data_IF_183961886002
#
_entry.id   IF_183961886002
#
_cell.length_a   1.000
_cell.length_b   1.000
_cell.length_c   1.000
_cell.angle_alpha   90.00
_cell.angle_beta   90.00
_cell.angle_gamma   90.00
#
_symmetry.space_group_name_H-M   'P 1'
#
loop_
_entity.id
_entity.type
_entity.pdbx_description
1 polymer ?
#
# COMPACT_ATOMS: atom_id res chain seq x y z
N UNK A 1 5.05 -1.12 -16.72
CA UNK A 1 5.04 -1.61 -15.07
C UNK A 1 3.90 -2.48 -14.94
N UNK A 2 4.13 -3.95 -15.65
CA UNK A 2 2.84 -4.90 -14.92
C UNK A 2 2.73 -4.82 -13.37
N UNK A 3 1.32 -4.88 -13.66
CA UNK A 3 0.80 -5.12 -12.47
C UNK A 3 -0.12 -4.06 -11.42
N UNK A 4 -1.32 -3.12 -12.68
CA UNK A 4 -1.55 -2.08 -12.56
C UNK A 4 -1.61 -0.63 -11.51
N UNK A 5 -0.61 -0.93 -11.15
CA UNK A 5 0.61 0.57 -10.40
C UNK A 5 -0.44 1.69 -10.86
N UNK A 6 -1.26 2.39 -10.03
CA UNK A 6 -1.77 3.79 -9.87
C UNK A 6 -3.03 3.36 -9.54
N UNK A 7 -3.75 1.90 -9.47
CA UNK A 7 -4.61 2.02 -9.36
C UNK A 7 -5.70 2.00 -7.50
N UNK A 8 -4.48 2.28 -6.84
CA UNK A 8 -5.13 2.98 -5.81
C UNK A 8 -4.32 4.08 -5.20
N UNK A 9 -4.59 5.36 -4.38
CA UNK A 9 -3.70 6.23 -4.25
C UNK A 9 -4.39 6.72 -2.34
N UNK A 10 -3.57 7.17 -1.76
CA UNK A 10 -3.44 7.54 -0.56
C UNK A 10 -2.25 8.37 -0.31
N UNK A 11 -2.71 9.50 0.26
CA UNK A 11 -2.06 10.64 0.75
C UNK A 11 -1.99 10.86 2.71
N UNK A 12 -0.67 10.74 2.58
CA UNK A 12 -0.24 10.82 4.61
C UNK A 12 0.93 11.27 4.52
N UNK A 13 1.32 11.83 5.70
CA UNK A 13 2.69 11.34 6.37
C UNK A 13 3.07 10.45 6.42
N UNK A 14 3.67 10.17 6.08
CA UNK A 14 4.42 8.02 6.66
C UNK A 14 5.11 8.10 7.22
N UNK A 15 6.23 8.72 6.62
CA UNK A 15 7.48 8.94 7.99
C UNK A 15 7.96 9.76 8.92
N UNK A 16 6.83 10.52 9.19
CA UNK A 16 6.73 11.79 10.23
C UNK A 16 7.33 12.69 9.97
N UNK A 17 7.97 13.51 8.77
CA UNK A 17 8.59 14.30 8.56
C UNK A 17 7.97 15.67 8.40
N UNK A 18 6.52 15.95 8.57
CA UNK A 18 5.91 16.81 8.14
C UNK A 18 5.57 17.10 6.65
N UNK A 19 5.78 16.50 5.92
CA UNK A 19 5.60 16.47 4.51
C UNK A 19 4.74 15.43 4.28
N UNK A 20 3.84 15.63 2.79
CA UNK A 20 3.04 14.47 2.41
C UNK A 20 3.59 13.70 1.23
N UNK A 21 3.16 12.35 1.82
CA UNK A 21 3.57 11.56 1.12
C UNK A 21 2.81 10.80 0.32
N UNK A 22 3.07 10.17 -1.22
CA UNK A 22 2.36 9.61 -1.57
C UNK A 22 2.24 7.61 -1.61
N UNK A 23 1.25 7.05 -1.28
CA UNK A 23 1.10 5.64 -1.32
C UNK A 23 -0.01 5.32 -2.83
N UNK A 24 0.83 4.30 -3.17
CA UNK A 24 0.17 3.62 -4.65
C UNK A 24 0.45 2.28 -4.63
N UNK A 25 -1.17 1.88 -4.97
CA UNK A 25 -1.51 0.31 -4.88
C UNK A 25 -1.51 0.07 -6.62
N UNK A 26 -0.53 -1.56 -6.41
CA UNK A 26 -0.48 -2.43 -7.55
C UNK A 26 -0.60 -3.60 -7.72
N UNK A 27 -2.18 -3.91 -7.22
CA UNK A 27 -2.66 -5.18 -6.65
C UNK A 27 -2.83 -6.26 -7.69
N UNK A 28 -2.19 -6.25 -9.15
CA UNK A 28 -1.80 -7.29 -10.34
C UNK A 28 -0.21 -7.40 -10.49
N UNK A 29 0.45 -6.68 -9.05
CA UNK A 29 1.92 -7.39 -9.17
C UNK A 29 1.93 -9.30 -8.96
N UNK A 30 2.68 -9.80 -10.16
CA UNK A 30 3.19 -11.25 -10.11
C UNK A 30 2.08 -11.40 -10.69
N UNK A 31 0.99 -10.98 -11.64
CA UNK A 31 0.22 -11.74 -12.85
C UNK A 31 0.96 -12.13 -13.89
N UNK A 32 2.32 -12.03 -14.21
CA UNK A 32 3.27 -12.63 -15.22
C UNK A 32 3.25 -14.03 -14.57
N UNK A 33 3.39 -14.59 -13.19
CA UNK A 33 3.59 -15.86 -12.84
C UNK A 33 1.98 -16.44 -12.26
N UNK A 34 0.94 -15.73 -12.41
CA UNK A 34 -0.22 -16.00 -11.95
C UNK A 34 -0.53 -16.39 -10.33
N UNK A 35 0.44 -15.17 -9.76
CA UNK A 35 0.39 -15.14 -8.45
C UNK A 35 -0.03 -14.07 -7.35
N UNK A 36 -0.45 -13.03 -8.28
CA UNK A 36 -1.42 -11.91 -7.93
C UNK A 36 -0.70 -11.30 -6.18
N UNK A 37 -0.09 -11.29 -5.73
CA UNK A 37 0.84 -10.93 -4.48
C UNK A 37 0.10 -9.10 -4.51
N UNK A 38 0.33 -9.02 -5.70
CA UNK A 38 -0.19 -7.37 -5.16
C UNK A 38 1.11 -6.41 -4.60
N UNK A 39 1.22 -5.22 -4.43
CA UNK A 39 2.15 -4.49 -3.71
C UNK A 39 1.65 -3.25 -3.42
N UNK A 40 2.14 -2.24 -2.61
CA UNK A 40 1.86 -0.84 -1.80
C UNK A 40 3.36 -0.41 -2.51
N UNK A 41 3.45 0.91 -3.02
CA UNK A 41 4.49 1.41 -3.17
C UNK A 41 4.54 2.65 -2.20
N UNK A 42 5.77 2.86 -1.39
CA UNK A 42 5.46 4.62 -0.79
C UNK A 42 6.41 5.32 -1.30
N UNK A 43 5.93 6.88 -1.89
CA UNK A 43 6.97 7.60 -2.26
C UNK A 43 7.16 8.98 -1.59
N UNK A 44 8.26 9.34 -0.44
CA UNK A 44 8.19 9.97 0.30
C UNK A 44 8.12 11.41 -0.01
N UNK A 45 7.76 12.31 0.66
CA UNK A 45 7.30 13.61 -0.01
C UNK A 45 8.84 14.33 0.42
N UNK A 46 9.38 15.91 -0.41
CA UNK A 46 10.24 16.28 0.73
C UNK A 46 10.23 17.90 0.22
N UNK A 47 9.86 18.92 1.04
CA UNK A 47 9.66 20.15 1.00
C UNK A 47 10.38 20.65 -0.61
N UNK A 48 10.09 21.74 -1.53
CA UNK A 48 10.26 22.28 -2.27
C UNK A 48 11.40 21.12 -3.39
N UNK A 49 10.83 19.74 -3.42
CA UNK A 49 10.94 19.06 -4.26
C UNK A 49 10.39 17.99 -5.01
N UNK A 50 9.14 17.38 -4.33
CA UNK A 50 7.94 16.94 -4.25
C UNK A 50 8.40 15.20 -4.16
N UNK A 51 8.24 14.45 -4.76
CA UNK A 51 8.11 13.10 -4.33
C UNK A 51 9.25 12.47 -4.98
N UNK A 52 10.04 11.44 -3.92
CA UNK A 52 10.97 10.80 -4.44
C UNK A 52 10.99 10.03 -5.97
N UNK A 53 12.42 10.18 -6.29
CA UNK A 53 12.43 9.49 -7.68
C UNK A 53 12.07 7.59 -8.02
N UNK A 54 12.43 6.67 -6.55
CA UNK A 54 12.27 5.49 -6.22
C UNK A 54 11.43 5.68 -5.01
N UNK A 55 10.58 4.17 -4.50
CA UNK A 55 9.71 4.00 -3.64
C UNK A 55 10.50 3.85 -2.78
N UNK A 56 10.52 4.78 -1.13
CA UNK A 56 11.22 4.66 -0.25
C UNK A 56 10.45 3.38 0.83
N UNK A 57 9.55 2.99 0.56
CA UNK A 57 8.70 1.93 1.22
C UNK A 57 7.97 1.05 0.33
N UNK A 58 8.40 -0.38 0.08
CA UNK A 58 7.44 -1.34 -0.80
C UNK A 58 7.35 -2.21 0.31
N UNK A 59 5.98 -2.73 0.48
CA UNK A 59 4.73 -3.50 0.76
C UNK A 59 4.45 -4.48 -0.20
N UNK A 60 4.40 -5.51 0.01
CA UNK A 60 4.31 -7.17 -0.67
C UNK A 60 3.64 -8.49 -0.03
N UNK A 61 2.19 -8.80 -0.81
CA UNK A 61 1.81 -10.10 0.61
C UNK A 61 3.00 -11.03 0.06
N UNK A 62 3.35 -11.92 0.76
CA UNK A 62 4.07 -13.26 0.85
C UNK A 62 3.37 -14.22 0.24
N UNK A 63 2.02 -14.45 0.43
CA UNK A 63 1.67 -15.31 -0.16
C UNK A 63 0.60 -15.11 -1.66
N UNK A 64 0.36 -15.83 -2.65
CA UNK A 64 -0.43 -16.06 -3.46
C UNK A 64 -1.95 -15.12 -3.45
N UNK A 65 -2.48 -14.37 -4.46
CA UNK A 65 -4.37 -14.14 -4.70
C UNK A 65 -4.06 -13.26 -3.74
N UNK A 66 -3.51 -12.14 -2.90
CA UNK A 66 -3.95 -11.11 -1.88
C UNK A 66 -4.34 -10.25 -2.82
N UNK A 67 -3.70 -9.56 -4.16
CA UNK A 67 -3.86 -8.65 -4.49
C UNK A 67 -3.50 -7.35 -3.39
N UNK A 68 -2.22 -7.16 -2.71
CA UNK A 68 -2.00 -6.10 -1.77
C UNK A 68 -2.66 -4.46 -2.45
N UNK A 69 -3.11 -3.80 -1.98
CA UNK A 69 -3.42 -3.12 -2.45
C UNK A 69 -4.12 -2.43 -3.36
N UNK A 70 -5.09 -3.33 -3.14
CA UNK A 70 -6.19 -3.38 -4.12
C UNK A 70 -6.98 -1.75 -3.95
N UNK A 71 -7.00 -1.70 -2.67
CA UNK A 71 -7.79 -0.28 -1.71
C UNK A 71 -6.92 0.33 -0.73
N UNK A 72 -6.94 1.63 -0.95
CA UNK A 72 -6.06 2.44 0.15
C UNK A 72 -6.99 3.26 1.03
N UNK A 73 -6.43 3.34 2.11
CA UNK A 73 -7.17 4.86 3.36
C UNK A 73 -6.13 5.21 3.78
N UNK A 74 -5.76 6.80 4.11
CA UNK A 74 -5.16 7.02 5.00
C UNK A 74 -5.92 7.85 6.21
N UNK A 75 -6.10 7.41 7.19
CA UNK A 75 -6.73 7.70 8.58
C UNK A 75 -6.12 7.56 9.62
N UNK A 76 -6.17 8.11 11.02
CA UNK A 76 -5.42 7.92 12.42
C UNK A 76 -6.58 6.77 12.97
N UNK A 77 -5.94 5.50 12.77
CA UNK A 77 -6.81 4.46 13.28
C UNK A 77 -6.39 4.08 14.82
N UNK A 78 -5.32 4.32 15.26
CA UNK A 78 -4.77 4.27 16.36
C UNK A 78 -5.22 5.63 17.38
N UNK A 79 -5.08 6.35 17.12
CA UNK A 79 -5.90 7.62 17.30
C UNK A 79 -4.33 8.38 18.56
N UNK A 80 -3.67 8.84 17.25
CA UNK A 80 -2.17 8.97 18.04
C UNK A 80 -2.42 10.32 17.21
N UNK A 81 -2.82 11.10 16.53
CA UNK A 81 -2.81 11.89 15.83
C UNK A 81 -2.53 12.28 14.41
N UNK A 82 -1.45 11.24 13.89
CA UNK A 82 -1.06 11.28 12.67
C UNK A 82 -1.78 10.21 11.90
N UNK A 83 -1.74 10.28 10.62
CA UNK A 83 -2.73 9.33 9.68
C UNK A 83 -1.66 7.91 9.32
N UNK A 84 -2.45 6.86 9.62
CA UNK A 84 -1.96 5.69 8.87
C UNK A 84 -2.42 4.94 8.27
N UNK A 85 -1.62 4.27 7.17
CA UNK A 85 -1.83 3.57 6.60
C UNK A 85 -2.93 2.00 6.05
N UNK A 86 -4.04 2.19 5.50
CA UNK A 86 -4.87 1.04 5.90
C UNK A 86 -4.98 0.69 4.34
N UNK A 87 -4.36 -1.08 4.43
CA UNK A 87 -4.79 -1.30 3.29
C UNK A 87 -5.11 -2.40 2.49
N UNK A 88 -6.16 -3.16 1.75
CA UNK A 88 -7.23 -4.06 1.30
C UNK A 88 -6.26 -4.42 0.43
N UNK A 89 -6.88 -6.05 0.97
CA UNK A 89 -6.24 -7.28 0.05
C UNK A 89 -7.40 -8.40 0.25
N UNK A 90 -8.62 -8.15 -0.99
CA UNK A 90 -9.54 -8.73 -0.63
C UNK A 90 -9.59 -10.48 -1.39
N UNK A 91 -8.92 -10.26 -1.83
CA UNK A 91 -8.05 -12.13 -2.28
C UNK A 91 -7.49 -13.12 -1.63
N UNK A 92 -6.63 -12.44 -0.31
CA UNK A 92 -6.29 -12.77 0.59
C UNK A 92 -6.67 -13.96 1.05
N UNK A 93 -5.62 -15.20 1.33
CA UNK A 93 -5.93 -16.18 2.07
C UNK A 93 -5.99 -16.70 4.24
N UNK A 94 -7.43 -16.43 3.97
CA UNK A 94 -7.61 -15.85 5.68
C UNK A 94 -8.19 -17.57 6.09
N UNK A 95 -7.36 -18.66 5.78
CA UNK A 95 -6.81 -19.91 6.30
C UNK A 95 -7.36 -20.67 5.25
N UNK A 96 -6.81 -20.89 4.29
CA UNK A 96 -7.68 -21.70 3.02
C UNK A 96 -8.99 -21.37 2.00
N UNK A 97 -9.45 -20.33 2.61
CA UNK A 97 -10.43 -19.75 1.70
C UNK A 97 -9.91 -18.16 1.67
N UNK A 98 -10.26 -17.71 -0.28
CA UNK A 98 -10.18 -16.58 -0.21
C UNK A 98 -10.80 -15.40 0.74
N UNK A 99 -10.64 -14.85 2.22
CA UNK A 99 -11.84 -14.41 3.14
C UNK A 99 -11.95 -12.66 2.62
N UNK A 100 -10.11 -12.28 2.54
CA UNK A 100 -9.66 -11.13 2.58
C UNK A 100 -9.37 -10.72 3.51
N UNK A 101 -7.91 -9.80 3.88
CA UNK A 101 -8.02 -8.89 4.91
C UNK A 101 -7.50 -7.27 4.94
N UNK A 102 -7.71 -7.10 5.99
CA UNK A 102 -7.15 -5.32 6.12
C UNK A 102 -5.99 -5.19 6.98
N UNK A 103 -5.18 -4.86 6.64
CA UNK A 103 -3.89 -4.31 7.30
C UNK A 103 -3.55 -2.80 7.25
N UNK A 104 -3.64 -2.50 8.72
CA UNK A 104 -3.09 -1.31 8.65
C UNK A 104 -1.38 -1.00 9.05
N UNK A 105 -0.61 0.09 8.41
CA UNK A 105 0.70 0.55 9.20
C UNK A 105 0.67 1.82 9.56
N UNK A 106 1.35 2.12 11.56
CA UNK A 106 0.93 2.74 11.75
C UNK A 106 2.11 4.04 11.43
N UNK A 107 1.80 5.09 11.31
CA UNK A 107 3.48 5.83 11.37
C UNK A 107 3.66 6.70 12.50
#
# INVERSE_FOLDING_TARGET
PSGRFGSALAVLDFNEDGVPDLAIGAPSVGSQFLTYKGAVYVYFGTEGRGLAPQPNVTMTCQYSYCNLGWSLLAADVDGNGNADLVVGSPYAAGGGKQRGFVVAFYS
#
